data_IF_458478718075
#
_entry.id   IF_458478718075
#
_cell.length_a   1.000
_cell.length_b   1.000
_cell.length_c   1.000
_cell.angle_alpha   90.00
_cell.angle_beta   90.00
_cell.angle_gamma   90.00
#
_symmetry.space_group_name_H-M   'P 1'
#
loop_
_entity.id
_entity.type
_entity.pdbx_description
1 polymer ?
#
# COMPACT_ATOMS: atom_id res chain seq x y z
N UNK A 1 7.00 -53.16 -12.41
CA UNK A 1 8.12 -52.66 -11.18
C UNK A 1 8.29 -51.79 -11.20
N UNK A 2 7.45 -51.39 -10.18
CA UNK A 2 6.86 -50.04 -9.21
C UNK A 2 8.30 -49.01 -8.26
N UNK A 3 9.65 -49.89 -8.18
CA UNK A 3 10.54 -49.28 -7.17
C UNK A 3 11.07 -48.76 -7.80
N UNK A 4 11.60 -47.87 -8.76
CA UNK A 4 12.29 -47.20 -9.18
C UNK A 4 12.00 -45.62 -9.27
N UNK A 5 10.48 -45.28 -9.29
CA UNK A 5 10.03 -44.10 -9.35
C UNK A 5 10.01 -43.33 -7.90
N UNK A 6 9.57 -44.37 -6.97
CA UNK A 6 9.12 -43.90 -5.70
C UNK A 6 9.96 -43.31 -5.08
N UNK A 7 11.46 -44.47 -4.96
CA UNK A 7 12.62 -43.45 -4.57
C UNK A 7 13.33 -42.24 -4.63
N UNK A 8 13.07 -41.74 -6.16
CA UNK A 8 12.94 -41.05 -6.97
C UNK A 8 12.78 -39.13 -6.27
N UNK A 9 11.46 -39.71 -6.27
CA UNK A 9 10.50 -38.59 -5.93
C UNK A 9 10.55 -38.34 -4.37
N UNK A 10 11.10 -39.39 -3.72
CA UNK A 10 11.28 -39.25 -1.71
C UNK A 10 12.93 -38.30 -2.27
N UNK A 11 13.44 -38.18 -2.64
CA UNK A 11 14.81 -37.81 -3.05
C UNK A 11 14.80 -36.28 -3.27
N UNK A 12 13.64 -36.33 -4.19
CA UNK A 12 13.45 -34.70 -4.78
C UNK A 12 12.99 -34.02 -3.86
N UNK A 13 11.47 -34.52 -2.78
CA UNK A 13 11.39 -34.03 -1.71
C UNK A 13 12.01 -33.48 -0.74
N UNK A 14 13.01 -34.47 -0.25
CA UNK A 14 13.98 -34.07 1.11
C UNK A 14 14.92 -32.99 0.26
N UNK A 15 15.42 -33.06 -0.66
CA UNK A 15 16.06 -31.98 -1.62
C UNK A 15 15.33 -30.59 -1.77
N UNK A 16 14.00 -30.50 -1.88
CA UNK A 16 13.20 -29.38 -1.69
C UNK A 16 13.09 -29.01 -0.32
N UNK A 17 12.87 -29.91 0.88
CA UNK A 17 12.63 -29.24 2.43
C UNK A 17 14.23 -28.82 2.77
N UNK A 18 15.01 -29.54 2.21
CA UNK A 18 16.15 -28.99 2.69
C UNK A 18 17.03 -27.44 2.17
N UNK A 19 16.05 -27.50 0.93
CA UNK A 19 16.74 -25.59 -0.11
C UNK A 19 15.55 -24.56 0.70
N UNK A 20 14.67 -25.27 1.98
CA UNK A 20 13.72 -23.77 2.61
C UNK A 20 12.95 -23.88 1.35
N UNK A 21 12.41 -24.51 0.29
CA UNK A 21 10.92 -24.90 -0.13
C UNK A 21 9.52 -24.61 0.49
N UNK A 22 9.72 -24.98 1.97
CA UNK A 22 9.15 -24.90 2.73
C UNK A 22 8.57 -24.23 3.74
N UNK A 23 8.46 -22.87 3.71
CA UNK A 23 8.25 -21.48 4.55
C UNK A 23 6.76 -20.60 4.38
N UNK A 24 6.06 -20.98 5.06
CA UNK A 24 5.07 -20.42 5.57
C UNK A 24 3.61 -20.05 4.53
N UNK A 25 3.08 -21.17 4.20
CA UNK A 25 1.17 -21.42 3.87
C UNK A 25 0.90 -21.55 2.50
N UNK A 26 1.11 -22.66 1.89
CA UNK A 26 0.35 -23.69 0.97
C UNK A 26 -0.55 -24.66 1.60
N UNK A 27 -1.68 -24.43 1.34
CA UNK A 27 -2.40 -24.82 1.45
C UNK A 27 -2.55 -26.85 1.62
N UNK A 28 -3.07 -27.63 2.62
CA UNK A 28 -2.78 -29.36 2.40
C UNK A 28 -3.02 -29.36 1.12
N UNK A 29 -4.14 -29.11 0.10
CA UNK A 29 -4.16 -29.62 -1.25
C UNK A 29 -3.75 -29.14 -1.98
N UNK A 30 -2.52 -29.04 -2.01
CA UNK A 30 -0.93 -28.54 -2.99
C UNK A 30 -0.06 -28.89 -2.94
N UNK A 31 -0.08 -29.92 -2.05
CA UNK A 31 1.41 -30.60 -1.57
C UNK A 31 1.15 -32.01 -2.51
N UNK A 32 2.02 -32.59 -3.46
CA UNK A 32 1.85 -33.83 -3.76
C UNK A 32 1.94 -34.89 -2.59
N UNK A 33 0.74 -35.73 -2.65
CA UNK A 33 0.38 -36.31 -1.42
C UNK A 33 0.73 -37.76 -2.30
N UNK A 34 1.01 -39.10 -1.41
CA UNK A 34 0.60 -39.99 -1.83
C UNK A 34 -0.25 -41.08 -0.76
N UNK A 35 -1.12 -41.50 -1.67
CA UNK A 35 -3.12 -42.08 -0.75
C UNK A 35 -2.65 -43.56 -0.85
N UNK A 36 -1.82 -43.88 0.50
CA UNK A 36 -1.04 -45.08 0.78
C UNK A 36 -2.59 -46.26 0.77
N UNK A 37 -4.25 -45.60 0.88
CA UNK A 37 -5.18 -46.30 0.90
C UNK A 37 -5.88 -46.67 -0.69
N UNK A 38 -5.29 -45.67 -1.27
CA UNK A 38 -5.52 -45.94 -2.84
C UNK A 38 -4.77 -46.15 -3.67
N UNK A 39 -3.16 -45.94 -3.22
CA UNK A 39 -1.95 -46.30 -3.73
C UNK A 39 -1.79 -45.61 -5.17
N UNK A 40 -2.29 -44.23 -5.12
CA UNK A 40 -2.36 -43.47 -5.99
C UNK A 40 -1.47 -41.96 -5.47
N UNK A 41 -1.05 -41.14 -6.46
CA UNK A 41 -0.35 -39.62 -5.98
C UNK A 41 -1.84 -38.64 -6.17
N UNK A 42 -1.83 -37.96 -5.28
CA UNK A 42 -2.38 -36.62 -5.39
C UNK A 42 -1.71 -35.78 -5.45
N UNK A 43 -1.92 -35.64 -7.03
CA UNK A 43 -1.25 -34.33 -7.82
C UNK A 43 -2.05 -32.94 -7.79
N UNK A 44 -1.62 -31.91 -7.26
CA UNK A 44 -2.64 -30.71 -7.83
C UNK A 44 -2.41 -30.30 -9.11
N UNK A 45 -3.18 -30.74 -9.83
CA UNK A 45 -3.23 -30.56 -11.44
C UNK A 45 -3.20 -29.17 -11.37
N UNK A 46 -4.03 -28.66 -10.71
CA UNK A 46 -4.17 -26.72 -10.73
C UNK A 46 -2.68 -26.07 -10.80
N UNK A 47 -2.09 -26.57 -9.59
CA UNK A 47 -0.89 -25.79 -9.21
C UNK A 47 0.43 -26.16 -10.71
N UNK A 48 0.30 -27.34 -11.10
CA UNK A 48 0.89 -27.96 -12.17
C UNK A 48 0.47 -26.82 -13.07
N UNK A 49 -1.30 -26.46 -13.12
CA UNK A 49 -2.07 -26.11 -14.87
C UNK A 49 -1.18 -24.82 -14.74
N UNK A 50 -1.28 -24.01 -13.82
CA UNK A 50 -0.99 -22.53 -12.99
C UNK A 50 0.11 -22.29 -13.23
N UNK A 51 1.39 -23.19 -13.19
CA UNK A 51 2.76 -22.42 -13.37
C UNK A 51 2.79 -23.02 -14.88
N UNK A 52 2.38 -23.97 -15.27
CA UNK A 52 2.59 -23.89 -17.08
C UNK A 52 1.85 -22.81 -17.84
N UNK A 53 0.52 -22.62 -17.33
CA UNK A 53 -0.10 -21.17 -18.13
C UNK A 53 1.06 -19.89 -17.56
N UNK A 54 1.35 -19.52 -16.25
CA UNK A 54 2.38 -18.35 -15.72
C UNK A 54 3.70 -18.53 -16.74
N UNK A 55 4.30 -19.74 -16.74
CA UNK A 55 5.41 -19.50 -18.02
C UNK A 55 5.09 -19.29 -19.33
N UNK A 56 4.17 -19.75 -19.46
CA UNK A 56 3.58 -20.02 -20.90
C UNK A 56 3.76 -18.35 -21.46
N UNK A 57 2.77 -17.81 -20.60
CA UNK A 57 2.54 -16.38 -20.38
C UNK A 57 3.60 -14.98 -20.42
N UNK A 58 4.75 -15.54 -19.61
CA UNK A 58 5.68 -14.67 -18.89
C UNK A 58 5.24 -13.92 -17.57
N UNK A 59 4.16 -14.51 -16.86
CA UNK A 59 4.40 -14.12 -15.78
C UNK A 59 4.20 -14.47 -14.19
N UNK A 60 5.66 -15.78 -14.58
CA UNK A 60 5.80 -16.63 -13.09
C UNK A 60 7.01 -15.45 -12.80
N UNK A 61 6.88 -15.35 -11.56
CA UNK A 61 8.36 -14.35 -11.10
C UNK A 61 9.41 -15.21 -10.20
N UNK A 62 10.29 -14.92 -10.29
CA UNK A 62 11.88 -15.28 -9.29
C UNK A 62 12.17 -14.54 -8.49
N UNK A 63 12.39 -15.27 -7.50
CA UNK A 63 12.87 -13.60 -6.03
C UNK A 63 13.78 -14.65 -5.41
N UNK A 64 14.51 -15.10 -4.39
CA UNK A 64 15.39 -15.32 -3.39
C UNK A 64 15.66 -16.52 -3.78
N UNK A 65 15.82 -17.43 -5.17
CA UNK A 65 15.81 -18.80 -5.38
C UNK A 65 14.62 -19.49 -4.99
N UNK A 66 13.14 -18.60 -5.27
CA UNK A 66 11.98 -18.94 -5.26
C UNK A 66 11.21 -18.54 -6.85
N UNK A 67 10.45 -19.79 -7.21
CA UNK A 67 9.49 -19.41 -8.54
C UNK A 67 8.35 -19.29 -8.01
N UNK A 68 7.78 -18.37 -7.83
CA UNK A 68 6.15 -17.53 -7.37
C UNK A 68 5.11 -18.07 -8.94
N UNK A 69 4.09 -18.85 -8.68
CA UNK A 69 3.23 -18.90 -9.64
C UNK A 69 1.75 -17.91 -9.48
N UNK A 70 1.29 -17.67 -9.95
CA UNK A 70 0.04 -17.20 -9.86
C UNK A 70 -1.65 -17.69 -10.30
N UNK A 71 -1.74 -17.95 -9.25
CA UNK A 71 -3.71 -18.86 -9.26
C UNK A 71 -4.56 -17.71 -10.06
N UNK A 72 -5.33 -17.65 -10.89
CA UNK A 72 -6.66 -16.78 -11.08
C UNK A 72 -7.46 -17.33 -10.42
N UNK A 73 -8.41 -16.90 -9.90
CA UNK A 73 -9.63 -16.86 -8.84
C UNK A 73 -10.37 -17.54 -9.89
N UNK A 74 -11.83 -18.58 -9.50
CA UNK A 74 -12.49 -19.29 -10.23
C UNK A 74 -13.52 -18.41 -11.14
N UNK A 75 -13.61 -17.12 -9.71
CA UNK A 75 -14.92 -16.53 -10.67
C UNK A 75 -14.13 -15.75 -12.04
N UNK A 76 -13.26 -15.36 -12.07
CA UNK A 76 -12.60 -14.53 -12.73
C UNK A 76 -12.30 -15.48 -14.34
N UNK A 77 -12.22 -16.65 -14.27
CA UNK A 77 -11.85 -17.71 -14.67
C UNK A 77 -13.34 -18.11 -15.75
N UNK A 78 -14.03 -18.52 -14.74
CA UNK A 78 -15.58 -18.21 -15.09
C UNK A 78 -16.00 -16.79 -15.80
N UNK A 79 -15.84 -15.99 -15.69
CA UNK A 79 -15.76 -14.91 -16.35
C UNK A 79 -15.50 -14.68 -17.65
N UNK A 80 -13.80 -14.97 -17.77
CA UNK A 80 -13.03 -14.90 -19.49
C UNK A 80 -14.07 -15.49 -20.23
N UNK A 81 -14.33 -17.18 -19.40
CA UNK A 81 -14.60 -18.30 -20.40
C UNK A 81 -15.68 -18.15 -20.17
N UNK A 82 -17.12 -17.79 -19.98
CA UNK A 82 -18.74 -17.91 -20.21
C UNK A 82 -19.44 -16.33 -20.46
N UNK A 83 -18.88 -15.54 -20.55
CA UNK A 83 -18.55 -14.10 -20.64
C UNK A 83 -19.79 -13.76 -20.15
N UNK A 84 -21.21 -13.92 -19.28
CA UNK A 84 -22.68 -13.97 -18.87
C UNK A 84 -22.35 -14.05 -17.35
N UNK A 85 -21.13 -12.93 -16.82
CA UNK A 85 -21.14 -12.46 -15.19
C UNK A 85 -21.82 -11.03 -14.96
N UNK A 86 -22.85 -10.90 -13.61
CA UNK A 86 -22.53 -9.55 -13.41
C UNK A 86 -22.16 -9.22 -12.10
N UNK A 87 -21.00 -8.65 -12.30
CA UNK A 87 -20.32 -7.81 -11.04
C UNK A 87 -20.77 -6.96 -10.39
N UNK A 88 -21.21 -6.74 -8.77
CA UNK A 88 -21.78 -6.21 -8.23
C UNK A 88 -20.56 -5.57 -7.10
N UNK A 89 -20.02 -4.88 -7.25
CA UNK A 89 -18.94 -4.13 -6.32
C UNK A 89 -19.03 -2.84 -6.01
N UNK A 90 -18.95 -1.98 -5.17
CA UNK A 90 -19.31 -0.77 -4.79
C UNK A 90 -17.64 -0.25 -5.13
N UNK A 91 -16.77 -0.55 -4.82
CA UNK A 91 -15.14 -0.58 -4.29
C UNK A 91 -14.54 -1.46 -5.96
N UNK A 92 -14.81 -1.44 -7.08
CA UNK A 92 -14.12 -2.15 -7.87
C UNK A 92 -13.02 -1.83 -8.70
N UNK A 93 -12.13 -2.46 -8.49
CA UNK A 93 -10.51 -2.17 -9.20
C UNK A 93 -10.74 -1.88 -10.27
N UNK A 94 -9.72 -1.08 -10.59
CA UNK A 94 -9.25 -0.63 -12.02
C UNK A 94 -8.67 -1.48 -13.02
N UNK A 95 -8.42 -2.63 -12.31
CA UNK A 95 -8.28 -3.98 -13.25
C UNK A 95 -9.22 -4.71 -13.39
N UNK A 96 -10.08 -4.80 -12.50
CA UNK A 96 -11.46 -5.47 -12.51
C UNK A 96 -12.66 -4.29 -14.04
N UNK A 97 -11.99 -3.47 -13.59
CA UNK A 97 -12.65 -2.20 -15.06
C UNK A 97 -12.33 -2.88 -16.25
N UNK A 98 -10.80 -2.63 -16.38
CA UNK A 98 -10.73 -3.33 -17.24
C UNK A 98 -10.55 -4.31 -17.88
N UNK A 99 -10.98 -5.36 -17.04
CA UNK A 99 -10.70 -6.36 -17.58
C UNK A 99 -12.50 -6.48 -17.94
N UNK A 100 -13.40 -6.18 -17.73
CA UNK A 100 -15.16 -6.31 -17.93
C UNK A 100 -15.05 -5.46 -19.56
N UNK A 101 -14.31 -4.32 -19.67
CA UNK A 101 -14.03 -3.42 -20.60
C UNK A 101 -13.28 -4.07 -21.90
N UNK A 102 -12.62 -4.84 -21.71
CA UNK A 102 -11.34 -5.80 -22.33
C UNK A 102 -12.31 -6.86 -23.03
N UNK A 103 -13.68 -7.37 -22.16
CA UNK A 103 -14.01 -8.44 -22.63
C UNK A 103 -15.50 -8.09 -23.29
N UNK A 104 -15.62 -6.63 -23.57
CA UNK A 104 -16.85 -6.20 -24.31
C UNK A 104 -17.88 -5.97 -23.31
N UNK A 105 -17.44 -5.89 -21.88
CA UNK A 105 -19.16 -5.76 -20.56
C UNK A 105 -18.97 -4.43 -20.59
N UNK A 106 -20.26 -4.16 -20.30
CA UNK A 106 -20.57 -2.36 -19.53
C UNK A 106 -20.45 -2.31 -18.23
N UNK A 107 -19.97 -1.47 -18.03
CA UNK A 107 -19.93 -0.99 -15.90
C UNK A 107 -21.02 0.44 -15.94
N UNK A 108 -21.99 -0.07 -15.67
CA UNK A 108 -23.48 0.74 -15.06
C UNK A 108 -22.35 1.54 -13.32
N UNK A 109 -22.00 2.87 -13.44
CA UNK A 109 -22.06 3.17 -12.15
C UNK A 109 -23.12 4.10 -11.50
N UNK A 110 -23.89 3.10 -10.46
CA UNK A 110 -24.83 3.73 -9.68
C UNK A 110 -24.02 4.39 -8.35
N UNK A 111 -24.23 5.32 -8.08
CA UNK A 111 -23.70 6.30 -6.71
C UNK A 111 -24.92 6.69 -5.77
N UNK A 112 -25.04 6.60 -4.48
CA UNK A 112 -25.85 6.87 -3.47
C UNK A 112 -25.50 8.45 -3.27
N UNK A 113 -26.17 9.20 -3.32
CA UNK A 113 -25.76 10.45 -2.03
C UNK A 113 -25.18 10.30 -0.92
N UNK A 114 -24.19 10.47 -0.21
CA UNK A 114 -23.64 10.11 1.33
C UNK A 114 -24.42 11.34 1.97
N UNK A 115 -24.77 11.27 3.62
CA UNK A 115 -24.65 12.09 4.19
C UNK A 115 -23.99 12.32 5.23
N UNK A 116 -22.56 12.59 4.84
CA UNK A 116 -21.30 12.65 5.44
C UNK A 116 -20.56 14.02 4.95
N UNK A 117 -20.03 14.06 6.26
CA UNK A 117 -18.55 15.17 5.76
C UNK A 117 -17.22 14.74 6.42
N UNK A 118 -16.55 15.44 5.19
CA UNK A 118 -15.12 13.95 5.15
C UNK A 118 -14.11 15.48 5.49
N UNK A 119 -13.32 15.09 6.50
CA UNK A 119 -12.45 16.10 7.07
C UNK A 119 -10.64 15.33 6.92
N UNK A 120 -10.13 15.94 5.87
CA UNK A 120 -8.13 15.43 6.22
C UNK A 120 -7.57 16.08 6.99
N UNK A 121 -6.90 14.32 8.25
CA UNK A 121 -5.99 15.57 8.66
C UNK A 121 -4.57 15.22 8.93
N UNK A 122 -4.02 15.98 8.35
CA UNK A 122 -2.46 15.93 7.56
C UNK A 122 -1.41 16.21 8.28
N UNK A 123 -0.43 16.10 8.21
CA UNK A 123 1.19 16.69 8.76
C UNK A 123 2.05 15.26 9.87
N UNK A 124 0.96 14.15 9.62
CA UNK A 124 1.63 12.71 10.19
C UNK A 124 0.98 11.44 9.11
N UNK A 125 2.24 10.48 9.19
CA UNK A 125 1.44 9.37 8.14
C UNK A 125 0.44 8.30 8.52
N UNK A 126 1.06 8.06 9.93
CA UNK A 126 0.17 7.10 10.47
C UNK A 126 0.50 5.61 10.30
N UNK A 127 1.45 5.61 9.41
CA UNK A 127 2.31 4.23 9.07
C UNK A 127 2.05 3.15 9.78
N UNK A 128 1.90 1.88 10.24
CA UNK A 128 2.14 0.96 11.04
C UNK A 128 3.80 1.04 11.30
N UNK A 129 4.61 1.26 10.84
CA UNK A 129 5.71 1.62 10.49
C UNK A 129 5.92 -0.78 10.47
N UNK A 130 7.97 -0.94 11.35
CA UNK A 130 8.08 -1.99 10.96
C UNK A 130 8.37 -2.53 12.13
N UNK A 131 7.09 -3.75 12.03
CA UNK A 131 7.41 -4.85 13.45
C UNK A 131 8.06 -4.82 14.13
N UNK A 132 9.26 -5.74 13.71
CA UNK A 132 10.47 -6.11 13.94
C UNK A 132 11.44 -6.09 14.78
N UNK A 133 11.09 -4.01 14.70
CA UNK A 133 12.35 -3.73 15.83
C UNK A 133 12.09 -3.93 17.02
N UNK A 134 13.30 -4.19 17.89
CA UNK A 134 12.52 -4.12 19.01
C UNK A 134 12.26 -2.94 20.34
N UNK A 135 12.22 -1.90 19.11
CA UNK A 135 11.62 -0.27 19.91
C UNK A 135 10.27 -0.80 19.81
N UNK A 136 9.57 -1.45 18.70
CA UNK A 136 8.40 -1.46 18.45
C UNK A 136 7.20 -0.99 19.28
N UNK A 137 7.11 -2.16 20.44
CA UNK A 137 6.36 -2.04 21.48
C UNK A 137 6.16 -0.60 22.11
N UNK A 138 7.11 -0.17 22.34
CA UNK A 138 7.44 0.89 22.93
C UNK A 138 6.62 1.86 21.85
N UNK A 139 6.95 2.12 20.39
CA UNK A 139 6.17 3.09 19.41
C UNK A 139 4.34 2.65 19.32
N UNK A 140 4.30 1.30 19.56
CA UNK A 140 3.00 1.05 19.56
C UNK A 140 2.26 1.50 20.51
N UNK A 141 2.73 1.36 21.94
CA UNK A 141 2.19 2.05 22.78
C UNK A 141 2.35 3.15 22.80
N UNK A 142 2.57 4.24 22.51
CA UNK A 142 2.64 5.74 22.04
C UNK A 142 2.09 6.38 21.15
N UNK A 143 1.65 5.35 20.32
CA UNK A 143 0.94 5.55 19.07
C UNK A 143 -0.67 5.60 19.77
N UNK A 144 -0.86 4.38 20.31
CA UNK A 144 -2.20 4.18 21.32
C UNK A 144 -2.84 5.47 22.05
N UNK A 145 -1.68 6.34 22.73
CA UNK A 145 -1.69 7.04 24.06
C UNK A 145 -1.92 8.63 23.28
N UNK A 146 -1.36 8.27 22.21
CA UNK A 146 -1.07 9.72 20.48
C UNK A 146 -3.24 9.74 20.39
N UNK A 147 -3.50 8.22 19.98
CA UNK A 147 -4.99 8.33 19.21
C UNK A 147 -6.22 8.54 20.67
N UNK A 148 -5.53 7.99 21.73
CA UNK A 148 -6.71 8.22 23.18
C UNK A 148 -6.26 10.08 23.56
N UNK A 149 -5.16 10.63 23.37
CA UNK A 149 -4.78 12.01 24.02
C UNK A 149 -4.94 13.26 23.28
N UNK A 150 -4.97 13.00 22.04
CA UNK A 150 -4.90 13.76 20.90
C UNK A 150 -6.24 13.45 19.79
N UNK A 151 -6.68 12.10 19.40
CA UNK A 151 -7.22 12.02 18.11
C UNK A 151 -8.74 12.03 18.71
N UNK A 152 -9.32 11.38 19.68
CA UNK A 152 -10.49 11.32 20.48
C UNK A 152 -10.76 12.50 21.15
N UNK A 153 -10.50 13.71 21.86
CA UNK A 153 -11.11 14.54 22.28
C UNK A 153 -11.96 15.58 21.08
N UNK A 154 -11.54 15.23 20.33
CA UNK A 154 -11.39 16.13 18.63
C UNK A 154 -12.49 15.61 17.46
N UNK A 155 -13.30 14.47 18.45
CA UNK A 155 -14.44 13.47 17.37
C UNK A 155 -15.57 13.50 18.04
N UNK A 156 -16.38 13.91 17.73
CA UNK A 156 -18.31 14.01 17.83
C UNK A 156 -18.49 12.69 17.98
N UNK A 157 -19.03 12.31 19.21
CA UNK A 157 -19.80 11.13 19.64
C UNK A 157 -21.20 10.93 18.78
N UNK A 158 -21.79 10.34 18.84
CA UNK A 158 -21.48 8.45 18.05
C UNK A 158 -20.22 8.60 17.48
N UNK A 159 -18.79 8.01 17.43
CA UNK A 159 -17.70 7.79 16.90
C UNK A 159 -17.27 6.13 16.70
N UNK A 160 -16.31 5.94 16.00
CA UNK A 160 -15.62 4.72 15.81
C UNK A 160 -14.30 5.01 15.55
N UNK A 161 -13.28 4.14 16.02
CA UNK A 161 -11.89 4.28 14.94
C UNK A 161 -11.32 3.43 14.45
N UNK A 162 -10.73 3.69 13.48
CA UNK A 162 -10.30 2.05 12.73
C UNK A 162 -8.15 2.36 12.45
N UNK A 163 -8.09 1.73 13.16
CA UNK A 163 -6.49 2.18 12.95
C UNK A 163 -5.62 0.63 12.49
N UNK A 164 -4.21 0.63 13.00
CA UNK A 164 -3.29 -0.74 12.59
C UNK A 164 -3.43 -1.82 13.50
N UNK A 165 -3.88 -2.69 13.72
CA UNK A 165 -3.77 -4.64 14.37
C UNK A 165 -2.42 -4.08 14.88
N UNK A 166 -1.57 -3.86 14.27
CA UNK A 166 -0.50 -4.13 15.27
C UNK A 166 -0.34 -2.80 16.41
N UNK A 167 -0.70 -1.77 16.07
CA UNK A 167 -0.80 -0.64 17.28
C UNK A 167 -1.13 -1.62 18.25
N UNK A 168 -2.96 -2.09 18.37
CA UNK A 168 -3.16 -2.36 19.07
C UNK A 168 -2.59 -3.99 19.76
N UNK A 169 -2.42 -4.41 18.58
CA UNK A 169 -1.41 -5.70 19.52
C UNK A 169 -0.06 -5.58 20.23
N UNK A 170 0.81 -4.82 19.49
CA UNK A 170 2.29 -4.65 20.23
C UNK A 170 2.02 -3.36 21.45
N UNK A 171 0.95 -2.80 21.59
CA UNK A 171 0.70 -1.92 22.91
C UNK A 171 0.61 -2.70 23.93
N UNK A 172 0.41 -4.05 23.84
CA UNK A 172 0.02 -4.94 25.10
C UNK A 172 1.26 -4.92 25.31
N UNK A 173 1.44 -5.96 26.68
CA UNK A 173 2.84 -6.37 27.36
C UNK A 173 2.64 -8.39 26.96
N UNK A 174 1.52 -8.51 26.45
CA UNK A 174 1.06 -10.26 26.33
C UNK A 174 0.91 -10.35 24.88
N UNK A 175 1.77 -9.09 23.79
CA UNK A 175 1.86 -9.05 22.87
C UNK A 175 1.78 -10.36 22.01
N UNK A 176 2.45 -11.49 22.23
CA UNK A 176 2.50 -13.16 21.78
C UNK A 176 1.06 -13.75 21.98
N UNK A 177 0.11 -12.80 22.85
CA UNK A 177 -1.10 -13.60 22.42
C UNK A 177 -2.06 -13.30 21.30
N UNK A 178 -3.10 -14.21 21.14
CA UNK A 178 -3.25 -14.41 20.08
C UNK A 178 -4.58 -13.09 19.87
N UNK A 179 -5.05 -13.10 21.18
CA UNK A 179 -6.44 -11.99 21.08
C UNK A 179 -6.01 -10.94 21.69
N UNK A 180 -4.24 -10.87 21.64
CA UNK A 180 -3.80 -9.64 22.08
C UNK A 180 -4.80 -8.12 21.79
N UNK A 181 -4.48 -8.13 20.36
CA UNK A 181 -5.49 -7.32 19.60
C UNK A 181 -6.70 -6.60 20.07
N UNK A 182 -7.34 -7.61 20.24
CA UNK A 182 -8.75 -7.51 20.53
C UNK A 182 -9.03 -6.94 22.09
N UNK A 183 -8.35 -7.63 22.96
CA UNK A 183 -7.86 -6.94 24.45
C UNK A 183 -7.66 -5.82 24.42
N UNK A 184 -6.98 -5.37 23.54
CA UNK A 184 -6.32 -3.72 23.82
C UNK A 184 -7.59 -2.82 23.13
N UNK A 185 -8.52 -3.46 22.26
CA UNK A 185 -9.60 -2.94 21.82
C UNK A 185 -10.35 -2.70 22.84
N UNK A 186 -10.95 -3.68 23.82
CA UNK A 186 -11.82 -3.39 24.88
C UNK A 186 -11.66 -2.67 25.93
N UNK A 187 -9.91 -2.54 26.27
CA UNK A 187 -9.61 -2.21 27.20
C UNK A 187 -9.54 -0.29 26.61
N UNK A 188 -9.43 -0.23 25.74
CA UNK A 188 -9.36 1.25 24.71
C UNK A 188 -10.90 1.87 24.78
N UNK A 189 -11.68 1.26 24.78
CA UNK A 189 -13.43 1.34 24.88
C UNK A 189 -14.12 1.10 26.11
N UNK A 190 -13.24 1.18 26.85
CA UNK A 190 -13.55 0.74 28.71
C UNK A 190 -13.39 2.02 28.92
N UNK A 191 -12.06 2.83 28.37
CA UNK A 191 -11.32 3.60 29.06
C UNK A 191 -11.95 5.06 28.47
N UNK A 192 -12.21 4.80 27.24
CA UNK A 192 -12.64 6.24 26.20
C UNK A 192 -13.82 6.18 25.90
N UNK A 193 -14.79 4.90 26.11
CA UNK A 193 -16.08 4.66 25.97
C UNK A 193 -16.48 5.42 24.12
N UNK A 194 -15.15 4.79 23.49
CA UNK A 194 -15.28 4.95 22.03
C UNK A 194 -14.65 3.65 21.73
N UNK A 195 -15.12 2.47 20.53
CA UNK A 195 -15.16 1.39 20.19
C UNK A 195 -13.64 1.81 18.79
N UNK A 196 -12.66 0.89 19.41
CA UNK A 196 -11.66 1.15 18.31
C UNK A 196 -11.34 -0.14 17.81
N UNK A 197 -11.04 -0.30 16.24
CA UNK A 197 -10.57 -1.82 15.37
C UNK A 197 -9.85 -1.21 14.66
N UNK A 198 -9.58 -2.38 13.50
CA UNK A 198 -8.28 -2.36 12.40
C UNK A 198 -9.04 -2.47 11.27
N UNK A 199 -8.10 -2.14 10.41
CA UNK A 199 -7.48 -2.66 8.63
C UNK A 199 -7.73 -3.50 8.86
N UNK A 200 -8.52 -4.54 7.82
CA UNK A 200 -8.86 -6.10 7.83
C UNK A 200 -9.91 -6.77 7.98
N UNK A 201 -10.32 -6.02 9.25
CA UNK A 201 -11.19 -6.34 9.93
C UNK A 201 -12.65 -6.01 10.01
N UNK A 202 -12.56 -4.34 10.37
CA UNK A 202 -13.17 -3.90 10.91
C UNK A 202 -13.47 -2.43 9.48
N UNK A 203 -12.81 -2.70 8.66
CA UNK A 203 -13.27 -1.90 7.71
C UNK A 203 -13.78 -2.70 6.14
N UNK A 204 -13.50 -3.74 6.49
CA UNK A 204 -14.64 -4.63 5.84
C UNK A 204 -15.44 -6.10 6.25
N UNK A 205 -15.81 -6.01 6.86
CA UNK A 205 -16.32 -7.38 7.04
C UNK A 205 -17.46 -7.51 8.22
N UNK A 206 -17.91 -6.09 9.26
CA UNK A 206 -18.61 -5.92 9.99
C UNK A 206 -19.56 -4.70 9.37
N UNK A 207 -20.56 -4.45 10.50
CA UNK A 207 -21.59 -3.38 10.20
C UNK A 207 -22.06 -2.75 11.69
N UNK A 208 -20.88 -3.14 12.20
CA UNK A 208 -21.45 -2.74 14.14
C UNK A 208 -20.85 -1.30 13.95
N UNK A 209 -20.65 -0.41 13.03
CA UNK A 209 -20.11 1.03 12.91
C UNK A 209 -21.04 1.99 12.41
N UNK A 210 -22.40 1.29 11.68
CA UNK A 210 -23.59 2.00 10.78
C UNK A 210 -23.90 2.88 11.72
N UNK A 211 -24.22 4.64 11.29
CA UNK A 211 -24.62 5.49 12.44
C UNK A 211 -23.73 6.23 13.12
N UNK A 212 -22.34 5.78 13.19
CA UNK A 212 -21.55 6.65 13.63
C UNK A 212 -20.74 7.20 13.23
N UNK A 213 -20.06 8.58 13.54
CA UNK A 213 -18.88 9.35 12.96
C UNK A 213 -17.65 7.65 13.24
N UNK A 214 -16.62 8.12 11.85
CA UNK A 214 -15.41 7.34 11.65
C UNK A 214 -14.10 8.61 11.66
N UNK A 215 -13.06 7.93 12.60
CA UNK A 215 -12.30 8.13 12.49
C UNK A 215 -11.13 7.35 11.68
N UNK A 216 -10.34 7.13 10.71
CA UNK A 216 -9.65 6.30 10.09
C UNK A 216 -8.06 7.13 10.26
N UNK A 217 -7.42 6.24 11.34
CA UNK A 217 -6.01 6.23 11.59
C UNK A 217 -5.06 5.55 11.15
N UNK A 218 -4.31 6.61 10.28
CA UNK A 218 -3.38 5.31 8.99
C UNK A 218 -4.04 5.17 7.89
N UNK A 219 -3.42 4.08 7.25
CA UNK A 219 -3.61 3.57 5.98
C UNK A 219 -3.02 2.20 5.79
N UNK A 220 -3.33 0.77 5.25
CA UNK A 220 -2.71 0.24 5.59
C UNK A 220 -1.76 -0.05 3.97
N UNK A 221 -1.06 0.96 4.47
CA UNK A 221 0.42 0.84 3.80
C UNK A 221 1.06 -0.23 3.15
N UNK A 222 1.44 -0.98 2.08
CA UNK A 222 2.31 -2.27 1.66
C UNK A 222 3.69 -1.97 1.71
N UNK A 223 4.34 -2.65 2.07
CA UNK A 223 5.76 -2.95 2.07
C UNK A 223 6.25 -3.17 0.61
N UNK A 224 7.85 -2.77 -0.04
CA UNK A 224 7.73 -2.62 -1.36
C UNK A 224 7.80 -4.11 -1.99
N UNK A 225 7.94 -5.09 -1.06
CA UNK A 225 7.64 -6.27 -1.29
C UNK A 225 6.19 -6.73 -1.56
N UNK A 226 5.20 -6.46 -0.56
CA UNK A 226 3.94 -6.73 -0.98
C UNK A 226 3.08 -5.83 -2.01
N UNK A 227 4.02 -4.99 -2.07
CA UNK A 227 3.16 -4.39 -3.81
C UNK A 227 4.20 -4.77 -4.64
N UNK A 228 5.29 -5.49 -4.95
CA UNK A 228 5.61 -6.31 -5.89
C UNK A 228 4.70 -7.93 -6.15
N UNK A 229 4.50 -8.28 -5.01
CA UNK A 229 3.84 -9.38 -5.13
C UNK A 229 2.03 -9.55 -5.47
N UNK A 230 1.52 -8.38 -4.70
CA UNK A 230 0.35 -7.98 -5.24
C UNK A 230 -0.12 -7.74 -6.76
N UNK A 231 0.56 -6.51 -7.01
CA UNK A 231 1.27 -5.98 -8.44
C UNK A 231 1.08 -7.23 -9.69
N UNK A 232 2.46 -8.19 -9.31
CA UNK A 232 2.73 -9.32 -10.07
C UNK A 232 1.28 -10.41 -10.16
N UNK A 233 0.18 -10.40 -8.81
CA UNK A 233 -0.76 -11.17 -9.14
C UNK A 233 -1.98 -10.62 -9.52
N UNK A 234 -1.97 -9.82 -9.90
CA UNK A 234 -2.78 -8.94 -10.75
C UNK A 234 -2.75 -9.12 -12.05
N UNK A 235 -1.24 -8.24 -12.41
CA UNK A 235 -0.71 -8.59 -13.90
C UNK A 235 -0.69 -9.76 -13.84
N UNK A 236 -0.66 -10.89 -13.78
CA UNK A 236 -0.40 -12.40 -14.13
C UNK A 236 -2.23 -13.06 -14.41
N UNK A 237 -2.97 -12.38 -13.72
CA UNK A 237 -4.82 -12.35 -13.94
C UNK A 237 -4.97 -11.76 -15.29
N UNK A 238 -4.56 -10.57 -15.41
CA UNK A 238 -4.74 -9.90 -16.36
C UNK A 238 -4.07 -10.63 -17.91
N UNK A 239 -3.17 -10.86 -17.52
CA UNK A 239 -2.16 -11.86 -18.71
C UNK A 239 -3.00 -12.62 -18.93
N UNK A 240 -3.41 -13.58 -17.99
CA UNK A 240 -4.19 -14.96 -18.38
C UNK A 240 -5.55 -14.90 -18.87
N UNK A 241 -6.45 -13.48 -19.18
CA UNK A 241 -7.06 -12.64 -19.99
C UNK A 241 -7.13 -12.56 -21.08
N UNK A 242 -5.66 -11.95 -21.35
CA UNK A 242 -5.12 -12.03 -22.79
C UNK A 242 -5.22 -10.32 -22.67
N UNK A 243 -4.79 -9.38 -21.28
CA UNK A 243 -4.78 -7.66 -21.14
C UNK A 243 -3.51 -7.67 -20.92
N UNK A 244 -3.02 -6.86 -21.37
CA UNK A 244 -1.17 -6.97 -21.48
C UNK A 244 -1.14 -6.15 -20.42
N UNK A 245 -0.62 -6.28 -19.12
CA UNK A 245 0.15 -5.25 -18.35
C UNK A 245 1.76 -5.21 -18.19
N UNK A 246 2.07 -4.24 -17.64
CA UNK A 246 3.47 -4.08 -18.56
C UNK A 246 4.17 -4.35 -17.29
N UNK A 247 5.63 -5.81 -16.74
CA UNK A 247 6.04 -5.97 -15.30
C UNK A 247 6.90 -4.34 -14.79
N UNK A 248 6.23 -4.41 -13.24
CA UNK A 248 7.06 -4.05 -12.68
C UNK A 248 9.00 -3.75 -12.75
N UNK A 249 9.50 -2.58 -13.44
CA UNK A 249 11.10 -2.29 -12.76
C UNK A 249 11.18 -2.58 -11.13
N UNK A 250 10.43 -2.32 -10.05
CA UNK A 250 10.92 -2.48 -8.60
C UNK A 250 11.23 -0.68 -8.50
N UNK A 251 11.29 0.23 -9.21
CA UNK A 251 11.58 1.17 -9.31
C UNK A 251 10.84 2.10 -7.99
N UNK A 252 11.17 2.34 -6.56
CA UNK A 252 10.73 3.22 -5.87
C UNK A 252 11.24 4.90 -5.85
N UNK A 253 10.01 5.81 -6.14
CA UNK A 253 10.54 7.08 -5.57
C UNK A 253 11.31 7.47 -4.55
N UNK A 254 12.18 7.84 -4.71
CA UNK A 254 12.67 7.85 -3.12
C UNK A 254 12.86 8.86 -3.32
N UNK A 255 12.16 10.30 -3.68
CA UNK A 255 11.66 11.79 -3.21
C UNK A 255 9.91 11.37 -2.33
N UNK A 256 9.61 11.42 -1.12
CA UNK A 256 8.33 11.00 -0.60
C UNK A 256 7.14 11.89 -1.09
N UNK A 257 6.62 11.59 -1.76
CA UNK A 257 5.10 12.29 -2.64
C UNK A 257 4.44 12.98 -1.47
N UNK A 258 4.55 13.49 -0.23
CA UNK A 258 4.84 14.57 0.55
C UNK A 258 5.93 14.29 1.74
N UNK A 259 6.24 15.01 2.33
CA UNK A 259 7.00 15.38 3.46
C UNK A 259 7.25 14.35 4.08
N UNK A 260 5.88 13.58 4.70
CA UNK A 260 6.06 12.58 5.60
C UNK A 260 5.71 10.76 5.02
N UNK A 261 5.43 11.13 3.81
CA UNK A 261 4.74 10.17 3.03
C UNK A 261 5.39 8.92 2.54
N UNK A 262 5.32 7.63 2.35
CA UNK A 262 5.68 6.20 1.95
C UNK A 262 6.23 6.71 0.45
N UNK A 263 7.53 6.35 -0.21
CA UNK A 263 8.27 5.88 -1.03
C UNK A 263 6.90 5.38 -1.86
N UNK A 264 6.90 5.44 -3.32
CA UNK A 264 5.82 5.55 -4.39
C UNK A 264 6.13 5.11 -5.65
N UNK A 265 5.68 4.21 -6.16
CA UNK A 265 6.18 3.69 -7.68
C UNK A 265 6.72 4.61 -8.60
N UNK A 266 7.66 4.68 -9.21
CA UNK A 266 7.90 5.82 -10.40
C UNK A 266 7.29 4.99 -11.52
N UNK A 267 6.95 4.29 -12.14
CA UNK A 267 6.05 3.39 -12.82
C UNK A 267 4.38 3.93 -13.51
N UNK A 268 4.01 5.12 -14.02
CA UNK A 268 2.81 5.57 -13.42
C UNK A 268 1.70 4.57 -13.51
N UNK A 269 1.83 3.33 -14.36
CA UNK A 269 0.61 2.51 -14.37
C UNK A 269 0.45 1.49 -13.47
N UNK A 270 1.69 1.38 -12.23
CA UNK A 270 2.16 0.57 -10.77
C UNK A 270 1.48 1.34 -10.37
N UNK A 271 1.64 2.99 -10.14
CA UNK A 271 1.81 3.95 -9.15
C UNK A 271 -0.18 4.27 -9.26
N UNK A 272 -0.52 4.17 -10.26
CA UNK A 272 -1.92 4.65 -10.56
C UNK A 272 -3.13 3.50 -9.72
N UNK A 273 -2.29 2.19 -10.36
CA UNK A 273 -3.14 0.76 -9.66
C UNK A 273 -2.85 1.17 -8.20
N UNK A 274 -1.83 1.33 -7.71
CA UNK A 274 -1.32 1.17 -6.18
C UNK A 274 -2.47 2.36 -5.76
N UNK A 275 -2.30 3.50 -5.79
CA UNK A 275 -3.03 4.67 -5.76
C UNK A 275 -4.87 4.31 -5.60
N UNK A 276 -5.38 3.62 -6.66
CA UNK A 276 -6.36 2.67 -6.73
C UNK A 276 -7.19 1.99 -5.49
N UNK A 277 -5.73 0.92 -5.18
CA UNK A 277 -6.14 0.20 -4.27
C UNK A 277 -5.95 0.37 -3.01
N UNK A 278 -5.68 1.72 -2.57
CA UNK A 278 -5.69 2.64 -1.65
C UNK A 278 -6.67 3.21 -1.21
N UNK A 279 -7.39 3.43 -2.51
CA UNK A 279 -8.59 4.64 -2.37
C UNK A 279 -9.86 3.06 -2.37
N UNK A 280 -10.02 1.93 -2.86
CA UNK A 280 -10.70 1.24 -2.48
C UNK A 280 -11.01 0.53 -0.87
N UNK A 281 -10.26 0.47 -0.38
CA UNK A 281 -9.62 0.19 1.13
C UNK A 281 -9.78 1.55 1.80
N UNK A 282 -9.74 3.07 1.73
CA UNK A 282 -10.19 3.91 1.81
C UNK A 282 -11.56 4.31 2.03
N UNK A 283 -12.46 3.86 1.18
CA UNK A 283 -13.85 4.34 0.71
C UNK A 283 -14.60 2.88 1.38
N UNK A 284 -14.59 1.84 1.19
CA UNK A 284 -14.93 0.90 2.19
C UNK A 284 -14.96 1.12 3.41
N UNK A 285 -13.85 1.79 3.79
CA UNK A 285 -13.96 1.74 5.23
C UNK A 285 -14.57 3.03 5.84
N UNK A 286 -14.75 3.96 5.30
CA UNK A 286 -15.43 5.32 5.19
C UNK A 286 -17.02 4.68 5.27
N UNK A 287 -17.50 3.64 4.26
CA UNK A 287 -18.85 3.48 3.90
C UNK A 287 -18.81 2.10 5.06
N UNK A 288 -18.52 2.36 6.23
CA UNK A 288 -19.11 1.39 7.34
C UNK A 288 -19.80 2.11 7.87
N UNK A 289 -19.97 3.55 7.83
CA UNK A 289 -20.47 4.29 8.59
C UNK A 289 -22.21 4.71 8.24
N UNK A 290 -22.21 4.24 6.96
CA UNK A 290 -23.65 3.66 6.50
C UNK A 290 -24.30 5.24 6.15
N UNK A 291 -23.36 6.22 6.11
CA UNK A 291 -24.25 6.95 5.82
C UNK A 291 -25.17 7.97 4.51
N UNK A 292 -25.34 7.02 3.74
CA UNK A 292 -26.27 6.92 2.49
C UNK A 292 -27.52 6.67 3.24
N UNK A 293 -27.49 5.66 4.69
CA UNK A 293 -29.05 5.35 5.58
C UNK A 293 -28.85 6.31 6.75
N UNK A 294 -28.38 7.29 6.51
CA UNK A 294 -27.96 8.04 7.72
C UNK A 294 -29.24 9.54 7.36
N UNK A 295 -30.10 9.95 8.37
CA UNK A 295 -31.36 10.73 7.68
C UNK A 295 -31.24 11.68 7.72
N UNK A 296 -31.71 13.17 6.45
CA UNK A 296 -31.15 14.01 6.06
C UNK A 296 -31.48 14.83 6.71
N UNK A 297 -32.37 15.28 7.50
CA UNK A 297 -32.70 15.91 8.70
C UNK A 297 -32.09 15.97 9.94
N UNK A 298 -30.69 15.07 9.85
CA UNK A 298 -30.02 15.03 10.90
C UNK A 298 -28.50 15.29 10.40
N UNK A 299 -27.75 16.00 11.42
CA UNK A 299 -26.16 16.65 10.91
C UNK A 299 -25.46 15.67 10.18
N UNK A 300 -24.75 15.71 9.33
CA UNK A 300 -24.19 14.89 8.59
C UNK A 300 -23.07 13.85 9.20
N UNK A 301 -22.98 12.57 8.73
CA UNK A 301 -21.82 12.01 9.81
C UNK A 301 -20.43 12.43 9.72
N UNK A 302 -19.68 12.60 10.47
CA UNK A 302 -18.34 13.76 10.30
C UNK A 302 -17.28 11.90 10.13
N UNK A 303 -16.41 11.90 8.89
CA UNK A 303 -15.63 11.26 8.71
C UNK A 303 -14.33 12.06 8.64
N UNK A 304 -12.91 11.73 9.41
CA UNK A 304 -11.89 12.34 10.04
C UNK A 304 -10.80 10.96 9.17
N UNK A 305 -10.38 11.36 8.27
CA UNK A 305 -9.07 10.40 7.23
C UNK A 305 -7.89 11.24 8.09
N UNK A 306 -7.27 10.51 9.56
CA UNK A 306 -5.81 10.71 9.77
C UNK A 306 -4.96 9.87 9.30
N UNK A 307 -3.66 11.24 8.52
CA UNK A 307 -2.69 10.38 7.87
C UNK A 307 -2.94 9.97 6.90
N UNK A 308 -1.82 8.88 6.17
CA UNK A 308 -1.94 8.22 5.18
C UNK A 308 -1.35 8.96 3.98
N UNK A 309 -1.79 8.51 2.49
CA UNK A 309 -1.29 9.49 1.69
C UNK A 309 -2.11 10.53 0.99
N UNK A 310 -1.58 11.52 1.45
CA UNK A 310 -2.21 13.39 1.44
C UNK A 310 -1.79 13.67 0.29
N UNK A 311 -1.76 13.03 -0.89
CA UNK A 311 -1.38 13.75 -2.23
C UNK A 311 -2.92 14.00 -3.28
N UNK A 312 -2.84 14.97 -3.82
CA UNK A 312 -4.03 15.17 -4.56
C UNK A 312 -4.38 14.00 -5.35
N UNK A 313 -3.58 13.61 -5.86
CA UNK A 313 -3.65 12.14 -6.90
C UNK A 313 -4.37 10.55 -6.18
N UNK A 314 -4.31 10.83 -4.48
CA UNK A 314 -5.01 9.98 -3.71
C UNK A 314 -6.49 10.59 -3.37
N UNK A 315 -6.99 12.08 -3.59
CA UNK A 315 -7.85 12.42 -3.63
C UNK A 315 -8.44 12.04 -4.47
N UNK A 316 -7.69 12.45 -5.88
CA UNK A 316 -8.82 12.07 -7.17
C UNK A 316 -8.78 10.52 -7.07
N UNK A 317 -8.29 9.68 -7.03
CA UNK A 317 -8.75 8.60 -6.41
C UNK A 317 -10.32 7.82 -5.90
N UNK A 318 -9.91 8.44 -4.35
CA UNK A 318 -11.38 8.29 -3.24
C UNK A 318 -12.31 9.14 -4.18
N UNK A 319 -12.56 9.99 -4.83
CA UNK A 319 -13.65 10.25 -5.34
C UNK A 319 -13.82 9.89 -6.33
N UNK A 320 -13.26 8.66 -7.53
CA UNK A 320 -13.94 7.47 -8.19
C UNK A 320 -14.72 6.72 -7.30
N UNK A 321 -14.62 6.66 -5.86
CA UNK A 321 -15.09 5.97 -5.39
C UNK A 321 -16.16 6.67 -4.35
N UNK A 322 -16.61 8.16 -4.79
CA UNK A 322 -17.86 8.89 -4.20
C UNK A 322 -16.86 9.56 -2.80
N UNK A 323 -15.81 9.21 -2.81
CA UNK A 323 -15.65 10.13 -1.20
C UNK A 323 -14.86 11.25 -1.80
N UNK A 324 -15.50 12.42 -1.08
CA UNK A 324 -15.32 13.54 -1.39
C UNK A 324 -14.76 14.44 -0.17
N UNK A 325 -13.20 14.66 -0.21
CA UNK A 325 -12.22 15.75 1.23
C UNK A 325 -12.89 16.88 1.33
N UNK A 326 -14.01 17.50 2.09
CA UNK A 326 -14.87 18.87 2.75
C UNK A 326 -13.94 19.61 2.70
N UNK A 327 -13.15 19.12 4.15
CA UNK A 327 -12.16 20.30 4.68
C UNK A 327 -10.67 19.61 5.20
N UNK A 328 -9.67 20.51 4.87
CA UNK A 328 -8.09 19.63 5.46
C UNK A 328 -8.11 20.51 7.24
N UNK A 329 -7.22 19.87 7.98
CA UNK A 329 -6.78 20.54 9.07
C UNK A 329 -5.60 19.97 9.19
N UNK A 330 -4.51 20.46 10.11
CA UNK A 330 -3.34 20.14 10.03
C UNK A 330 -3.37 19.71 11.54
N UNK A 331 -2.63 18.18 11.86
CA UNK A 331 -2.40 17.99 12.91
C UNK A 331 -1.79 18.52 13.99
N UNK A 332 -2.22 19.34 15.14
CA UNK A 332 -1.70 20.26 16.16
C UNK A 332 -0.42 19.63 16.86
N UNK A 333 0.04 18.18 16.36
CA UNK A 333 1.23 17.35 17.24
C UNK A 333 1.77 16.75 15.86
N UNK A 334 1.74 17.56 14.68
CA UNK A 334 2.40 17.45 13.91
C UNK A 334 3.76 18.55 13.76
N UNK A 335 4.77 18.18 14.34
CA UNK A 335 5.94 19.27 13.90
C UNK A 335 5.80 19.64 12.81
N UNK A 336 5.97 20.87 12.39
CA UNK A 336 6.07 21.55 11.18
C UNK A 336 7.51 21.16 10.74
N UNK A 337 7.12 19.99 9.75
CA UNK A 337 8.22 19.74 8.65
C UNK A 337 8.63 21.20 8.30
N UNK A 338 10.13 21.12 8.25
CA UNK A 338 10.85 21.85 8.61
C UNK A 338 10.42 23.49 7.99
N UNK A 339 10.13 24.58 8.21
CA UNK A 339 9.28 25.62 7.11
C UNK A 339 10.10 25.82 5.35
N UNK A 340 9.71 25.88 4.50
CA UNK A 340 10.25 26.34 3.49
C UNK A 340 10.87 27.12 3.67
N UNK A 341 12.30 27.08 3.62
CA UNK A 341 12.99 28.11 4.75
C UNK A 341 13.48 29.65 3.38
N UNK A 342 13.47 30.45 3.19
CA UNK A 342 13.58 31.51 2.76
C UNK A 342 15.00 31.48 2.17
N UNK A 343 15.60 31.06 1.44
CA UNK A 343 16.91 31.44 1.24
C UNK A 343 17.85 30.44 1.61
N UNK A 344 17.14 29.28 1.69
CA UNK A 344 18.28 28.04 2.33
C UNK A 344 18.46 27.41 1.09
N UNK A 345 17.86 27.65 -0.23
CA UNK A 345 17.82 27.22 -1.38
C UNK A 345 19.78 27.72 -1.67
N UNK A 346 20.10 28.98 -1.27
CA UNK A 346 21.20 29.44 -1.80
C UNK A 346 22.19 29.48 -0.86
N UNK A 347 22.24 29.46 0.52
CA UNK A 347 23.03 29.06 1.55
C UNK A 347 23.36 27.36 1.44
N UNK A 348 22.51 26.54 1.00
CA UNK A 348 23.22 25.26 0.49
C UNK A 348 23.87 25.45 -0.54
N UNK A 349 23.50 26.03 -1.59
CA UNK A 349 24.33 26.04 -3.02
C UNK A 349 25.88 26.84 -2.72
N UNK A 350 26.08 27.93 -1.54
CA UNK A 350 27.16 28.54 -1.08
C UNK A 350 28.22 27.21 -0.44
N UNK A 351 27.14 25.93 0.89
CA UNK A 351 27.95 25.29 1.09
C UNK A 351 28.71 24.13 -0.30
N UNK A 352 27.83 23.78 -0.99
CA UNK A 352 28.57 23.10 -1.93
C UNK A 352 29.28 23.71 -2.89
N UNK A 353 29.40 24.79 -3.03
CA UNK A 353 30.52 25.59 -3.97
C UNK A 353 32.17 26.13 -3.30
N UNK A 354 31.67 25.79 -1.33
CA UNK A 354 33.02 26.17 -0.79
C UNK A 354 33.39 24.99 -0.26
N UNK A 355 32.62 23.87 -0.60
CA UNK A 355 33.50 22.46 -0.43
C UNK A 355 33.53 21.74 -1.68
N UNK A 356 33.93 22.70 -2.95
CA UNK A 356 34.22 22.28 -4.27
C UNK A 356 33.66 21.79 -5.28
N UNK A 357 32.26 21.51 -4.78
CA UNK A 357 31.34 20.24 -4.97
C UNK A 357 30.91 21.23 -6.36
N UNK A 358 30.24 20.07 -7.33
CA UNK A 358 29.35 20.55 -8.46
C UNK A 358 28.03 21.11 -8.17
N UNK A 359 27.25 22.00 -8.32
CA UNK A 359 26.63 22.24 -7.60
C UNK A 359 25.17 21.44 -8.51
N UNK A 360 24.20 20.63 -8.10
CA UNK A 360 23.56 19.86 -8.65
C UNK A 360 22.24 19.81 -7.22
N UNK A 361 20.88 19.43 -8.13
CA UNK A 361 19.52 18.93 -7.15
C UNK A 361 20.23 18.21 -6.25
N UNK A 362 20.69 17.30 -6.27
CA UNK A 362 21.34 15.83 -5.36
C UNK A 362 22.49 16.68 -4.25
N UNK A 363 23.31 17.53 -4.71
CA UNK A 363 24.37 18.06 -3.90
C UNK A 363 23.67 18.96 -3.18
N UNK A 364 22.85 19.84 -3.55
CA UNK A 364 22.22 20.71 -2.80
C UNK A 364 20.96 20.63 -1.74
N UNK A 365 20.66 19.04 -1.90
CA UNK A 365 19.90 18.30 -1.33
C UNK A 365 20.70 18.06 -0.13
N UNK A 366 21.64 17.54 -0.40
CA UNK A 366 22.99 16.85 0.27
C UNK A 366 22.72 17.75 1.22
N UNK A 367 23.47 19.06 1.39
CA UNK A 367 23.41 20.34 2.07
C UNK A 367 22.81 20.13 2.69
N UNK A 368 21.01 20.38 2.23
CA UNK A 368 20.09 21.00 2.97
C UNK A 368 19.79 19.85 4.03
N UNK A 369 20.32 18.67 3.87
CA UNK A 369 19.95 17.89 5.14
C UNK A 369 21.20 17.98 6.09
N UNK A 370 22.30 18.52 5.50
CA UNK A 370 23.68 19.10 6.81
C UNK A 370 23.31 19.88 8.08
N UNK A 371 22.26 20.63 7.27
CA UNK A 371 21.90 22.28 7.75
C UNK A 371 20.95 22.31 8.20
N UNK A 372 20.02 21.26 8.15
CA UNK A 372 18.88 20.74 9.02
C UNK A 372 17.38 21.77 8.16
N UNK A 373 17.59 22.27 7.25
CA UNK A 373 16.77 23.16 6.66
C UNK A 373 16.00 22.16 5.73
N UNK A 374 15.04 22.80 4.82
CA UNK A 374 14.22 22.28 3.90
C UNK A 374 14.08 23.17 3.04
N UNK A 375 13.86 22.84 1.13
CA UNK A 375 13.37 23.28 0.57
C UNK A 375 12.90 22.45 -0.71
N UNK A 376 11.50 23.28 -1.44
CA UNK A 376 10.91 22.21 -2.23
C UNK A 376 11.46 22.21 -3.94
N UNK A 377 11.45 20.61 -4.21
CA UNK A 377 12.60 20.19 -5.52
C UNK A 377 12.24 21.41 -6.58
N UNK A 378 11.03 21.77 -6.78
CA UNK A 378 10.63 22.79 -7.66
C UNK A 378 11.48 24.46 -7.51
N UNK A 379 11.69 24.87 -6.07
CA UNK A 379 12.90 25.81 -6.02
C UNK A 379 13.68 25.55 -6.16
N UNK A 380 14.50 24.39 -6.22
CA UNK A 380 16.11 24.03 -5.77
C UNK A 380 15.95 24.34 -7.07
N UNK A 381 15.55 23.43 -7.84
CA UNK A 381 15.60 23.20 -9.98
C UNK A 381 15.50 24.87 -10.60
N UNK A 382 14.51 25.85 -10.14
CA UNK A 382 14.66 27.33 -10.58
C UNK A 382 15.50 27.57 -10.36
N UNK A 383 16.04 27.90 -8.77
CA UNK A 383 16.94 28.76 -8.49
C UNK A 383 18.61 27.55 -9.21
N UNK A 384 18.82 26.79 -9.46
CA UNK A 384 20.02 25.82 -10.35
C UNK A 384 20.08 26.77 -11.99
N UNK A 385 18.81 26.54 -12.61
CA UNK A 385 18.47 27.19 -13.82
C UNK A 385 18.92 28.77 -13.87
N UNK A 386 18.42 29.75 -12.57
CA UNK A 386 18.70 31.03 -12.64
C UNK A 386 19.90 31.32 -12.65
N UNK A 387 20.67 30.36 -11.78
CA UNK A 387 21.95 30.57 -11.46
C UNK A 387 22.81 30.42 -13.00
N UNK A 388 22.39 28.75 -13.44
CA UNK A 388 22.89 28.69 -14.84
C UNK A 388 22.66 29.79 -15.99
N UNK A 389 21.15 30.56 -16.17
CA UNK A 389 21.09 31.38 -16.68
C UNK A 389 21.74 32.43 -16.52
N UNK A 390 22.52 33.03 -15.55
CA UNK A 390 23.14 34.20 -15.40
C UNK A 390 24.55 33.59 -14.94
N UNK A 391 25.32 32.68 -15.25
CA UNK A 391 26.69 31.73 -15.79
C UNK A 391 27.21 32.24 -14.20
N UNK A 392 26.66 32.07 -13.22
CA UNK A 392 26.78 31.82 -11.68
C UNK A 392 27.57 30.44 -11.68
N UNK A 393 26.69 29.52 -11.96
CA UNK A 393 27.46 28.34 -12.04
C UNK A 393 27.78 27.41 -13.51
N UNK A 394 28.49 26.85 -13.96
CA UNK A 394 28.62 25.91 -14.90
C UNK A 394 27.55 25.17 -15.79
N UNK A 395 27.38 25.53 -16.80
CA UNK A 395 26.12 24.61 -17.71
C UNK A 395 26.05 23.05 -17.37
N UNK A 396 24.91 22.35 -17.41
CA UNK A 396 24.79 21.23 -17.07
C UNK A 396 25.71 20.21 -18.20
N UNK A 397 26.72 19.51 -17.82
CA UNK A 397 27.88 18.85 -18.30
C UNK A 397 26.60 17.32 -18.62
N UNK A 398 26.35 17.06 -20.06
CA UNK A 398 25.48 16.08 -20.52
C UNK A 398 26.95 15.03 -20.38
N UNK A 399 27.05 14.26 -19.30
CA UNK A 399 28.09 12.85 -19.05
C UNK A 399 27.58 11.52 -20.11
N UNK A 400 27.68 11.96 -21.60
CA UNK A 400 28.02 10.88 -22.70
C UNK A 400 28.54 9.75 -22.16
N UNK A 401 28.24 8.69 -21.75
CA UNK A 401 28.78 7.32 -21.13
C UNK A 401 28.78 6.87 -22.81
N UNK A 402 29.48 7.42 -23.31
CA UNK A 402 30.20 6.60 -24.67
C UNK A 402 31.64 7.04 -25.21
N UNK A 403 32.11 6.10 -24.11
CA UNK A 403 33.39 5.44 -24.51
C UNK A 403 34.35 5.10 -23.39
N UNK A 404 34.37 3.78 -23.00
CA UNK A 404 35.15 2.60 -22.64
C UNK A 404 34.96 1.51 -22.98
N UNK A 405 35.23 1.61 -24.01
CA UNK A 405 35.56 -0.24 -24.81
C UNK A 405 37.14 0.06 -26.12
N UNK A 406 37.83 0.34 -25.27
CA UNK A 406 39.10 -0.21 -26.45
C UNK A 406 40.31 0.10 -25.09
N UNK A 407 41.30 -1.42 -25.21
CA UNK A 407 42.04 -1.44 -24.76
C UNK A 407 42.46 -1.61 -22.91
N UNK A 408 42.77 -3.08 -22.47
CA UNK A 408 43.60 -3.65 -23.03
C UNK A 408 42.39 -5.25 -22.87
#
# INVERSE_FOLDING_TARGET
>A
PIGVDAGRIIKLQKSVVKAGGSVAGTATWEKIGYQRDEDDFFIPLRALVTLARNLAAGSARQEKGVLFAYETSPVIEWARDKGSVMFLDATMSQSMRRFIEAKGGTIHNATADQNMRVTRVTGRLYSRGDVRKDDYPAKARARMDDIRQNIVPRLDSPVAIITHKAYLKYSQEAHQADDAAEVAAQAFESATGIPIGWFGKHDRGLDSWGGRNIALVGMPLLSKESIAGAYACTRAAMIDCGIPMPEWDQVMDKEKADADGPPMPVMPEVRAWLVDEYAQGVAQAVGRNRAVNHPRGCKPLQVHLWGGLQTAEMDAAMRCYGIVVHDRMRNPNSAPGPKVDVGAVDEAIEMVLATGGAVSERSVRGALVGLQRSASTESIRARIRDMRASGAIPAATRSNSATARSTF
#
